data_IF_082899313300
#
_entry.id   IF_082899313300
#
_cell.length_a   1.000
_cell.length_b   1.000
_cell.length_c   1.000
_cell.angle_alpha   90.00
_cell.angle_beta   90.00
_cell.angle_gamma   90.00
#
_symmetry.space_group_name_H-M   'P 1'
#
loop_
_entity.id
_entity.type
_entity.pdbx_description
1 polymer ?
#
# COMPACT_ATOMS: atom_id res chain seq x y z
N UNK A 1 5.41 -61.89 -10.48
CA UNK A 1 5.81 -61.39 -11.15
C UNK A 1 3.90 -61.27 -11.82
N UNK A 2 3.37 -60.37 -11.94
CA UNK A 2 2.01 -59.36 -12.46
C UNK A 2 0.29 -60.65 -12.65
N UNK A 3 -0.09 -60.04 -11.31
CA UNK A 3 -1.13 -59.40 -11.26
C UNK A 3 -2.20 -58.95 -12.59
N UNK A 4 -3.67 -59.45 -12.51
CA UNK A 4 -4.72 -58.81 -11.95
C UNK A 4 -5.85 -59.78 -12.74
N UNK A 5 -6.95 -59.66 -11.55
CA UNK A 5 -8.10 -60.01 -11.51
C UNK A 5 -9.47 -59.90 -12.88
N UNK A 6 -9.58 -60.76 -12.94
CA UNK A 6 -11.48 -60.78 -13.06
C UNK A 6 -12.27 -59.72 -13.63
N UNK A 7 -13.00 -59.34 -14.08
CA UNK A 7 -14.58 -59.75 -14.30
C UNK A 7 -15.33 -59.44 -16.01
N UNK A 8 -16.24 -59.93 -15.85
CA UNK A 8 -17.59 -59.78 -17.07
C UNK A 8 -18.03 -58.86 -17.19
N UNK A 9 -17.87 -58.99 -18.76
CA UNK A 9 -18.89 -57.64 -19.30
C UNK A 9 -19.99 -58.89 -20.76
N UNK A 10 -21.01 -59.50 -20.43
CA UNK A 10 -21.75 -60.25 -21.30
C UNK A 10 -22.36 -58.55 -22.18
N UNK A 11 -22.82 -58.63 -23.50
CA UNK A 11 -24.19 -57.71 -24.18
C UNK A 11 -24.15 -58.21 -26.02
N UNK A 12 -24.78 -59.47 -25.90
CA UNK A 12 -25.24 -59.81 -27.32
C UNK A 12 -26.54 -58.74 -27.16
N UNK A 13 -26.99 -58.48 -28.60
CA UNK A 13 -26.95 -58.58 -30.03
C UNK A 13 -27.53 -58.00 -30.42
N UNK A 14 -26.74 -57.28 -31.88
CA UNK A 14 -27.66 -56.79 -33.42
C UNK A 14 -28.85 -55.94 -33.23
N UNK A 15 -28.27 -54.74 -33.91
CA UNK A 15 -28.84 -54.72 -35.26
C UNK A 15 -28.20 -53.36 -35.75
N UNK A 16 -27.98 -53.33 -37.46
CA UNK A 16 -27.28 -52.55 -38.37
C UNK A 16 -27.86 -51.02 -38.79
N UNK A 17 -27.29 -50.03 -39.45
CA UNK A 17 -26.16 -49.51 -39.97
C UNK A 17 -26.60 -47.98 -40.26
N UNK A 18 -25.36 -46.77 -39.30
CA UNK A 18 -25.12 -45.67 -40.16
C UNK A 18 -24.38 -45.11 -39.35
N UNK A 19 -22.96 -44.83 -40.20
CA UNK A 19 -21.50 -44.06 -39.46
C UNK A 19 -21.69 -43.16 -39.74
N UNK A 20 -22.07 -41.94 -38.61
CA UNK A 20 -22.06 -40.82 -38.19
C UNK A 20 -21.11 -40.71 -36.76
N UNK A 21 -19.76 -40.93 -36.71
CA UNK A 21 -19.06 -40.52 -35.83
C UNK A 21 -19.62 -39.12 -34.99
N UNK A 22 -20.42 -38.91 -34.26
CA UNK A 22 -20.57 -38.17 -33.05
C UNK A 22 -19.64 -37.95 -32.27
N UNK A 23 -18.23 -37.29 -32.55
CA UNK A 23 -17.28 -37.02 -31.15
C UNK A 23 -18.59 -36.08 -29.78
N UNK A 24 -18.79 -37.02 -28.97
CA UNK A 24 -19.27 -36.30 -27.44
C UNK A 24 -18.22 -35.94 -26.93
N UNK A 25 -17.26 -34.91 -27.34
CA UNK A 25 -16.91 -34.21 -26.24
C UNK A 25 -17.54 -33.90 -25.19
N UNK A 26 -17.75 -34.65 -24.59
CA UNK A 26 -18.21 -34.20 -22.95
C UNK A 26 -17.29 -33.12 -22.28
N UNK A 27 -17.24 -32.16 -22.77
CA UNK A 27 -16.55 -31.11 -21.62
C UNK A 27 -17.11 -31.28 -20.51
N UNK A 28 -16.66 -31.39 -19.55
CA UNK A 28 -16.65 -30.80 -17.80
C UNK A 28 -16.73 -29.33 -18.25
N UNK A 29 -16.97 -28.95 -18.70
CA UNK A 29 -17.83 -27.21 -17.87
C UNK A 29 -17.57 -27.54 -16.21
N UNK A 30 -17.05 -27.81 -15.65
CA UNK A 30 -16.76 -26.85 -13.95
C UNK A 30 -16.92 -25.64 -14.56
N UNK A 31 -18.24 -25.38 -14.57
CA UNK A 31 -19.08 -23.91 -13.86
C UNK A 31 -18.12 -23.61 -13.19
N UNK A 32 -16.96 -22.54 -13.06
CA UNK A 32 -16.32 -22.11 -12.59
C UNK A 32 -17.33 -21.43 -11.22
N UNK A 33 -17.57 -22.44 -9.82
CA UNK A 33 -17.66 -21.65 -8.80
C UNK A 33 -17.52 -20.52 -8.65
N UNK A 34 -17.94 -19.42 -8.99
CA UNK A 34 -17.78 -18.12 -8.24
C UNK A 34 -18.55 -18.68 -7.16
N UNK A 35 -17.17 -18.33 -6.12
CA UNK A 35 -17.04 -18.17 -4.25
C UNK A 35 -18.25 -16.84 -4.60
N UNK A 36 -19.30 -16.84 -5.09
CA UNK A 36 -20.41 -16.40 -4.36
C UNK A 36 -19.87 -15.64 -3.44
N UNK A 37 -19.60 -14.68 -3.10
CA UNK A 37 -18.98 -13.76 -1.84
C UNK A 37 -19.56 -14.37 -0.08
N UNK A 38 -18.67 -15.66 0.02
CA UNK A 38 -18.79 -16.37 1.23
C UNK A 38 -18.83 -14.86 1.97
N UNK A 39 -19.91 -14.88 3.12
CA UNK A 39 -19.73 -13.79 4.22
C UNK A 39 -18.64 -13.60 4.89
N UNK A 40 -18.17 -13.11 4.40
CA UNK A 40 -16.27 -12.90 5.41
C UNK A 40 -16.72 -11.80 6.29
N UNK A 41 -16.92 -12.74 7.87
CA UNK A 41 -17.01 -11.46 9.04
C UNK A 41 -16.12 -10.63 8.20
N UNK A 42 -15.92 -9.68 8.33
CA UNK A 42 -15.46 -8.41 7.98
C UNK A 42 -14.42 -8.00 10.09
N UNK A 43 -13.22 -8.20 9.30
CA UNK A 43 -12.41 -8.50 10.49
C UNK A 43 -12.32 -7.00 10.77
N UNK A 44 -13.10 -6.79 11.55
CA UNK A 44 -12.47 -4.67 11.90
C UNK A 44 -10.87 -5.31 12.33
N UNK A 45 -9.46 -4.87 11.65
CA UNK A 45 -8.51 -4.77 12.37
C UNK A 45 -7.96 -3.06 12.68
N UNK A 46 -6.90 -3.37 13.89
CA UNK A 46 -6.50 -2.43 14.26
C UNK A 46 -4.66 -1.96 13.39
N UNK A 47 -4.87 -1.01 12.56
CA UNK A 47 -3.30 -0.40 12.45
C UNK A 47 -2.45 -0.94 13.17
N UNK A 48 -1.19 -1.22 12.45
CA UNK A 48 -0.20 -2.11 12.89
C UNK A 48 -0.45 -3.87 13.42
N UNK A 49 -1.46 -4.12 13.10
CA UNK A 49 -1.89 -5.52 13.35
C UNK A 49 -1.22 -6.26 11.62
N UNK A 50 -0.56 -7.31 12.12
CA UNK A 50 -0.22 -8.38 11.04
C UNK A 50 -1.42 -9.66 11.08
N UNK A 51 -2.05 -9.40 9.87
CA UNK A 51 -3.17 -10.17 9.42
C UNK A 51 -2.67 -11.71 8.41
N UNK A 52 -2.93 -12.38 8.92
CA UNK A 52 -2.95 -13.53 8.13
C UNK A 52 -3.93 -14.11 7.19
N UNK A 53 -4.23 -14.19 6.46
CA UNK A 53 -5.57 -14.75 5.28
C UNK A 53 -4.90 -16.13 4.05
N UNK A 54 -5.95 -16.76 4.66
CA UNK A 54 -5.20 -18.28 3.64
C UNK A 54 -6.53 -18.19 2.61
N UNK A 55 -6.05 -19.08 1.50
CA UNK A 55 -7.00 -19.40 0.15
C UNK A 55 -6.21 -20.44 -0.33
N UNK A 56 -6.66 -21.52 -0.22
CA UNK A 56 -5.77 -22.91 -0.44
C UNK A 56 -4.90 -22.96 -0.40
N UNK A 57 -4.57 -22.77 -1.14
CA UNK A 57 -2.78 -23.00 -1.42
C UNK A 57 -1.83 -21.73 -1.11
N UNK A 58 -2.38 -20.47 -1.18
CA UNK A 58 -2.25 -19.14 -1.20
C UNK A 58 -2.36 -19.03 0.19
N UNK A 59 -1.07 -18.00 1.05
CA UNK A 59 -1.66 -17.14 2.24
C UNK A 59 -0.51 -15.50 2.01
N UNK A 60 -1.35 -14.83 2.32
CA UNK A 60 -1.27 -13.49 2.13
C UNK A 60 -0.88 -13.18 3.74
N UNK A 61 0.50 -12.46 4.10
CA UNK A 61 0.73 -11.53 5.61
C UNK A 61 0.38 -10.29 4.81
N UNK A 62 -0.52 -9.47 5.76
CA UNK A 62 -0.75 -8.74 5.61
C UNK A 62 -0.68 -7.58 6.87
N UNK A 63 0.35 -6.39 6.39
CA UNK A 63 0.81 -5.60 7.87
C UNK A 63 0.27 -3.61 7.31
N UNK A 64 -0.38 -2.81 8.19
CA UNK A 64 -0.65 -2.34 7.74
C UNK A 64 0.41 -1.35 8.75
N UNK A 65 1.11 -0.21 8.21
CA UNK A 65 2.58 0.68 8.68
C UNK A 65 0.61 1.83 9.78
N UNK A 66 0.87 2.00 10.97
CA UNK A 66 -0.02 2.66 11.58
C UNK A 66 0.60 3.72 12.06
N UNK A 67 2.00 4.01 11.49
CA UNK A 67 2.61 5.34 11.39
C UNK A 67 1.91 6.30 10.20
N UNK A 68 2.53 5.29 9.24
CA UNK A 68 2.49 5.52 7.64
C UNK A 68 1.54 5.00 6.62
N UNK A 69 0.77 5.94 6.26
CA UNK A 69 -0.32 5.25 5.30
C UNK A 69 0.37 4.17 4.25
N UNK A 70 0.60 2.83 4.67
CA UNK A 70 1.42 1.91 3.87
C UNK A 70 0.70 0.51 4.30
N UNK A 71 0.71 -0.24 3.32
CA UNK A 71 0.18 -1.58 3.51
C UNK A 71 1.58 -2.48 2.94
N UNK A 72 2.05 -3.34 3.68
CA UNK A 72 2.78 -4.11 2.95
C UNK A 72 2.44 -5.31 3.08
N UNK A 73 2.68 -6.56 1.88
CA UNK A 73 1.66 -7.39 1.30
C UNK A 73 3.02 -8.41 1.01
N UNK A 74 2.71 -9.50 1.27
CA UNK A 74 3.51 -11.04 1.36
C UNK A 74 2.63 -11.64 0.63
N UNK A 75 3.30 -12.31 -0.07
CA UNK A 75 2.37 -13.53 -0.90
C UNK A 75 3.24 -15.04 -0.79
N UNK A 76 2.66 -15.56 0.32
CA UNK A 76 3.09 -17.09 0.34
C UNK A 76 2.66 -18.22 -0.59
N UNK A 77 3.37 -19.68 -0.59
CA UNK A 77 2.08 -20.69 -1.60
C UNK A 77 3.11 -21.31 -1.00
N UNK A 78 2.40 -22.18 -0.26
CA UNK A 78 2.89 -23.60 0.63
C UNK A 78 3.93 -22.96 1.33
N UNK A 79 4.07 -22.00 2.08
CA UNK A 79 4.98 -21.38 2.88
C UNK A 79 6.38 -21.09 2.56
N UNK A 80 6.08 -21.05 1.17
CA UNK A 80 7.26 -20.53 0.04
C UNK A 80 6.79 -18.91 0.33
N UNK A 81 7.64 -17.66 0.37
CA UNK A 81 7.72 -16.48 -0.02
C UNK A 81 7.91 -16.35 -1.55
N UNK A 82 7.13 -16.17 -2.11
CA UNK A 82 6.99 -15.72 -3.76
C UNK A 82 7.23 -14.38 -4.08
N UNK A 83 6.40 -13.31 -3.60
CA UNK A 83 6.42 -12.31 -3.57
C UNK A 83 6.46 -11.10 -2.55
N UNK A 84 6.53 -9.86 -2.41
CA UNK A 84 6.24 -8.70 -1.09
C UNK A 84 6.19 -7.07 -2.30
N UNK A 85 5.12 -6.69 -2.28
CA UNK A 85 4.66 -5.72 -2.39
C UNK A 85 4.35 -4.47 -1.26
N UNK A 86 4.64 -3.71 -1.62
CA UNK A 86 4.64 -1.90 -0.32
C UNK A 86 3.28 -1.02 -1.36
N UNK A 87 1.72 -0.76 -0.58
CA UNK A 87 0.73 -0.36 -1.37
C UNK A 87 0.88 0.99 -0.55
N UNK A 88 1.04 2.17 -1.23
CA UNK A 88 0.80 3.73 -0.89
C UNK A 88 -0.67 4.11 -1.47
N UNK A 89 -0.95 5.52 -1.04
CA UNK A 89 -1.95 6.18 -1.68
C UNK A 89 -1.41 6.84 -3.27
N UNK A 90 -0.13 6.85 -3.19
CA UNK A 90 0.54 7.41 -4.83
C UNK A 90 0.51 6.08 -5.34
N UNK A 91 1.35 4.79 -5.10
CA UNK A 91 0.93 3.43 -5.60
C UNK A 91 -0.05 2.38 -4.64
N UNK A 92 -0.91 2.48 -5.20
CA UNK A 92 -2.16 1.63 -4.51
C UNK A 92 -2.87 0.60 -4.74
N UNK A 93 -2.07 -0.05 -5.89
CA UNK A 93 -2.48 -1.22 -7.09
C UNK A 93 -1.40 -1.51 -7.24
N UNK A 94 -0.92 -3.16 -7.00
CA UNK A 94 -0.35 -4.12 -7.40
C UNK A 94 -0.57 -4.96 -8.68
N UNK A 95 0.20 -5.52 -9.49
CA UNK A 95 -0.37 -6.45 -10.78
C UNK A 95 0.41 -7.67 -10.48
N UNK A 96 0.07 -8.50 -10.30
CA UNK A 96 0.83 -9.99 -10.16
C UNK A 96 0.73 -11.10 -11.04
N UNK A 97 1.62 -11.80 -11.37
CA UNK A 97 1.67 -13.48 -11.67
C UNK A 97 2.91 -14.29 -11.35
N UNK A 98 2.61 -15.33 -10.63
CA UNK A 98 3.32 -15.99 -9.87
C UNK A 98 2.92 -17.37 -10.19
N UNK A 99 3.71 -18.35 -10.00
CA UNK A 99 3.96 -19.90 -11.08
C UNK A 99 4.34 -20.49 -10.14
N UNK A 100 4.09 -21.19 -9.58
CA UNK A 100 5.09 -22.51 -8.24
C UNK A 100 4.26 -24.00 -8.97
N UNK A 101 4.98 -24.92 -9.31
CA UNK A 101 4.69 -26.16 -10.19
C UNK A 101 3.53 -25.69 -11.04
N UNK A 102 2.70 -26.68 -10.72
CA UNK A 102 1.32 -26.54 -11.64
C UNK A 102 0.15 -25.66 -10.66
N UNK A 103 1.20 -24.78 -9.95
CA UNK A 103 -0.27 -23.54 -9.01
C UNK A 103 0.25 -22.37 -10.11
N UNK A 104 -0.85 -21.84 -10.53
CA UNK A 104 -0.76 -20.91 -11.29
C UNK A 104 -1.42 -19.79 -10.40
N UNK A 105 -1.18 -18.07 -10.02
CA UNK A 105 -1.53 -17.13 -9.44
C UNK A 105 -1.64 -15.82 -9.81
N UNK A 106 -2.67 -14.80 -10.51
CA UNK A 106 -2.65 -14.20 -11.52
C UNK A 106 -3.71 -13.08 -10.89
N UNK A 107 -3.17 -11.82 -10.93
CA UNK A 107 -4.51 -10.56 -10.46
C UNK A 107 -4.17 -9.44 -9.80
N UNK A 108 -4.61 -9.05 -9.08
CA UNK A 108 -4.27 -7.55 -8.29
C UNK A 108 -4.52 -7.45 -7.43
N UNK A 109 -3.59 -6.38 -6.44
CA UNK A 109 -4.43 -5.61 -5.16
C UNK A 109 -4.52 -4.22 -5.50
N UNK A 110 -5.50 -3.88 -4.57
CA UNK A 110 -6.13 -2.30 -4.34
C UNK A 110 -6.18 -1.73 -3.20
N UNK A 111 -5.34 -0.92 -2.66
CA UNK A 111 -5.58 -0.20 -1.04
C UNK A 111 -6.07 0.69 -1.70
N UNK A 112 -7.42 1.29 -0.28
CA UNK A 112 -7.88 2.23 -0.27
C UNK A 112 -7.93 2.88 0.91
N UNK A 113 -7.00 3.94 0.79
CA UNK A 113 -7.12 4.36 2.55
C UNK A 113 -7.79 5.49 2.87
N UNK A 114 -8.77 5.91 3.50
CA UNK A 114 -9.99 6.75 4.08
C UNK A 114 -9.34 7.84 5.09
N UNK A 115 -10.38 8.37 5.21
CA UNK A 115 -10.07 9.80 6.05
C UNK A 115 -10.15 9.41 7.56
N UNK A 116 -9.87 10.32 8.76
CA UNK A 116 -10.17 9.91 10.11
C UNK A 116 -11.48 9.38 10.51
N UNK A 117 -11.94 8.56 10.83
CA UNK A 117 -13.43 7.92 11.15
C UNK A 117 -13.77 6.90 9.95
N UNK A 118 -13.10 6.52 9.46
CA UNK A 118 -13.84 6.04 8.11
C UNK A 118 -12.68 4.10 7.81
N UNK A 119 -13.70 3.54 7.28
CA UNK A 119 -12.66 2.35 6.98
C UNK A 119 -11.39 2.42 5.58
N UNK A 120 -10.35 1.88 5.86
CA UNK A 120 -9.40 1.84 4.77
C UNK A 120 -9.87 0.28 4.43
N UNK A 121 -9.47 -0.13 3.27
CA UNK A 121 -9.46 -1.51 2.68
C UNK A 121 -8.19 -1.54 2.03
N UNK A 122 -7.96 -3.27 1.97
CA UNK A 122 -7.27 -3.55 0.89
C UNK A 122 -8.60 -4.46 0.88
N UNK A 123 -8.48 -4.55 -1.19
CA UNK A 123 -9.06 -4.87 -2.07
C UNK A 123 -8.55 -6.21 -2.97
N UNK A 124 -8.53 -7.28 -3.17
CA UNK A 124 -8.08 -8.24 -3.92
C UNK A 124 -9.36 -8.52 -5.25
N UNK A 125 -8.45 -8.38 -6.61
CA UNK A 125 -9.41 -8.89 -7.76
C UNK A 125 -8.30 -9.72 -8.32
N UNK A 126 -8.33 -11.57 -8.35
CA UNK A 126 -7.34 -12.36 -8.39
C UNK A 126 -7.57 -13.42 -8.82
N UNK A 127 -7.44 -14.16 -9.27
CA UNK A 127 -7.36 -16.11 -9.60
C UNK A 127 -6.35 -17.28 -9.52
N UNK A 128 -6.72 -17.79 -8.39
CA UNK A 128 -6.00 -19.19 -8.68
C UNK A 128 -6.42 -20.47 -9.24
N UNK A 129 -5.03 -20.80 -10.17
CA UNK A 129 -5.46 -22.14 -10.99
C UNK A 129 -4.97 -23.07 -10.88
N UNK A 130 -5.04 -24.14 -10.28
CA UNK A 130 -4.35 -25.79 -9.81
C UNK A 130 -4.89 -26.62 -10.83
N UNK A 131 -4.04 -27.83 -11.36
CA UNK A 131 -4.86 -29.22 -11.43
C UNK A 131 -5.95 -29.54 -11.73
N UNK A 132 -6.67 -29.35 -10.87
CA UNK A 132 -7.94 -30.01 -10.08
C UNK A 132 -9.10 -28.63 -10.47
N UNK A 133 -8.78 -27.38 -9.97
CA UNK A 133 -9.26 -26.13 -9.79
C UNK A 133 -9.38 -25.06 -10.69
N UNK A 134 -9.80 -24.46 -10.58
CA UNK A 134 -9.99 -22.45 -10.88
C UNK A 134 -10.71 -22.02 -10.31
N UNK A 135 -9.96 -21.16 -9.25
CA UNK A 135 -10.99 -20.26 -7.92
C UNK A 135 -10.40 -18.73 -8.52
N UNK A 136 -11.86 -17.97 -8.09
CA UNK A 136 -11.55 -16.72 -9.10
C UNK A 136 -12.11 -16.04 -6.92
N UNK A 137 -11.20 -14.95 -7.00
CA UNK A 137 -11.78 -14.16 -6.15
C UNK A 137 -11.94 -12.62 -6.06
N UNK A 138 -12.93 -11.59 -5.70
CA UNK A 138 -12.79 -10.70 -6.20
C UNK A 138 -13.83 -9.80 -4.63
N UNK A 139 -12.82 -9.06 -3.91
CA UNK A 139 -13.70 -8.50 -3.15
C UNK A 139 -12.65 -7.95 -2.07
N UNK A 140 -12.99 -7.21 -0.65
CA UNK A 140 -12.24 -7.10 0.78
C UNK A 140 -11.50 -8.31 1.05
N UNK A 141 -10.22 -8.17 1.01
CA UNK A 141 -9.19 -8.91 2.14
C UNK A 141 -9.41 -8.53 3.51
N UNK A 142 -9.15 -7.25 3.67
CA UNK A 142 -9.04 -6.64 5.22
C UNK A 142 -9.43 -5.24 4.86
N UNK A 143 -10.30 -4.98 5.96
CA UNK A 143 -10.66 -3.33 6.71
C UNK A 143 -9.80 -3.35 7.81
N UNK A 144 -9.88 -2.05 8.37
CA UNK A 144 -9.28 -1.48 9.16
C UNK A 144 -9.55 0.03 9.54
N UNK A 145 -9.93 0.56 10.88
CA UNK A 145 -10.14 2.14 10.71
C UNK A 145 -9.53 2.65 10.16
N UNK A 146 -9.13 4.23 9.99
CA UNK A 146 -8.22 4.78 9.75
C UNK A 146 -8.24 5.62 11.14
N UNK A 147 -6.35 6.04 11.43
CA UNK A 147 -6.77 6.79 12.74
C UNK A 147 -7.02 7.82 12.29
N UNK A 148 -6.82 8.39 13.05
CA UNK A 148 -6.78 10.35 13.66
C UNK A 148 -5.71 11.39 12.69
N UNK A 149 -4.74 10.75 12.83
CA UNK A 149 -3.50 11.03 12.34
C UNK A 149 -2.66 9.91 11.76
N UNK A 150 -2.56 10.20 10.35
CA UNK A 150 -1.59 8.95 9.53
C UNK A 150 -0.35 10.35 9.00
N UNK A 151 0.83 9.85 9.18
CA UNK A 151 1.78 10.50 8.00
C UNK A 151 1.72 10.02 6.25
N UNK A 152 1.80 10.77 5.61
CA UNK A 152 1.90 10.14 4.41
C UNK A 152 2.99 9.72 3.73
N UNK A 153 4.15 10.26 3.95
CA UNK A 153 5.21 10.50 3.53
C UNK A 153 5.90 11.11 4.81
N UNK A 154 7.33 10.92 4.77
CA UNK A 154 8.46 11.66 5.47
C UNK A 154 9.50 12.05 4.81
N UNK A 155 10.13 13.45 4.62
CA UNK A 155 11.07 13.40 3.87
C UNK A 155 12.00 14.32 4.90
N UNK A 156 13.07 14.13 5.14
CA UNK A 156 14.50 14.42 5.85
C UNK A 156 15.44 15.54 5.08
N UNK A 157 15.64 16.55 5.21
CA UNK A 157 17.20 17.31 4.92
C UNK A 157 17.84 17.60 5.72
N UNK A 158 18.73 17.21 5.42
CA UNK A 158 20.26 17.93 6.40
C UNK A 158 20.73 19.49 5.66
N UNK A 159 20.37 20.55 6.58
CA UNK A 159 20.58 21.94 6.32
C UNK A 159 22.44 21.59 6.74
N UNK A 160 22.95 21.67 8.01
CA UNK A 160 24.24 21.41 8.23
C UNK A 160 24.63 19.97 8.63
N UNK A 161 25.49 19.53 9.02
CA UNK A 161 25.84 18.24 9.70
C UNK A 161 24.88 17.82 11.24
N UNK A 162 24.95 18.97 11.86
CA UNK A 162 24.24 19.57 12.83
C UNK A 162 22.32 19.76 12.92
N UNK A 163 21.93 20.14 11.65
CA UNK A 163 20.75 20.36 11.86
C UNK A 163 19.86 19.71 10.81
N UNK A 164 19.32 19.00 10.78
CA UNK A 164 18.08 18.58 9.86
C UNK A 164 16.59 18.81 10.06
N UNK A 165 15.51 18.63 9.14
CA UNK A 165 14.43 19.20 8.90
C UNK A 165 13.52 17.87 8.47
N UNK A 166 12.44 17.84 9.42
CA UNK A 166 11.78 16.99 9.25
C UNK A 166 10.05 17.11 8.48
N UNK A 167 10.21 16.86 7.29
CA UNK A 167 8.37 16.73 6.90
C UNK A 167 7.68 15.88 6.81
N UNK A 168 7.12 16.04 7.58
CA UNK A 168 5.87 14.99 7.44
C UNK A 168 4.67 15.69 6.50
N UNK A 169 4.67 14.62 5.63
CA UNK A 169 3.26 15.09 5.05
C UNK A 169 1.64 14.34 5.52
N UNK A 170 0.63 15.15 5.66
CA UNK A 170 -0.29 14.28 6.89
C UNK A 170 -0.95 13.98 5.65
N UNK A 171 -2.00 12.65 6.12
CA UNK A 171 -2.87 11.74 5.11
C UNK A 171 -3.99 12.86 5.74
N UNK A 172 -4.43 13.56 4.62
CA UNK A 172 -6.00 14.69 4.85
C UNK A 172 -6.07 15.20 4.39
N UNK A 173 -7.32 15.80 3.64
CA UNK A 173 -7.78 16.52 2.55
C UNK A 173 -6.91 17.51 2.46
N UNK A 174 -7.08 18.64 3.52
CA UNK A 174 -6.44 19.69 2.99
C UNK A 174 -4.60 20.03 3.11
N UNK A 175 -4.20 19.08 2.82
CA UNK A 175 -2.71 18.87 2.92
C UNK A 175 -1.66 19.23 3.45
N UNK A 176 -2.03 18.84 4.55
CA UNK A 176 -1.17 19.39 6.04
C UNK A 176 0.38 19.06 5.61
N UNK A 177 1.06 19.62 6.46
CA UNK A 177 2.60 19.12 6.76
C UNK A 177 2.66 19.82 8.19
N UNK A 178 3.94 18.59 8.32
CA UNK A 178 3.94 19.49 9.99
C UNK A 178 5.72 19.07 9.74
N UNK A 179 6.54 20.38 9.78
CA UNK A 179 8.07 20.45 9.63
C UNK A 179 8.56 20.91 11.23
N UNK A 180 9.50 20.06 11.69
CA UNK A 180 10.36 19.71 12.49
C UNK A 180 11.46 20.13 12.40
N UNK A 181 12.74 21.16 13.14
CA UNK A 181 13.60 21.35 13.21
C UNK A 181 14.46 20.21 14.12
N UNK A 182 15.51 20.03 14.30
CA UNK A 182 16.21 18.88 14.62
C UNK A 182 17.36 19.00 15.06
N UNK A 183 17.95 18.85 16.04
CA UNK A 183 19.53 18.97 16.49
C UNK A 183 19.95 17.60 17.29
N UNK A 184 20.66 17.00 16.57
CA UNK A 184 20.40 15.78 17.16
C UNK A 184 19.61 14.82 17.37
N UNK A 185 19.09 14.79 18.47
CA UNK A 185 17.92 13.99 18.94
C UNK A 185 17.12 15.12 19.54
N UNK A 186 17.02 16.47 19.75
CA UNK A 186 16.41 17.53 20.33
C UNK A 186 15.54 18.18 19.37
N UNK A 187 14.67 18.01 19.39
CA UNK A 187 13.43 19.71 18.64
C UNK A 187 13.54 20.56 18.75
N UNK A 188 14.19 22.02 18.35
CA UNK A 188 14.36 22.93 17.92
C UNK A 188 12.69 24.01 18.17
N UNK A 189 12.11 23.19 17.00
CA UNK A 189 11.35 24.15 16.40
C UNK A 189 10.28 23.56 15.73
N UNK A 190 8.67 23.55 15.74
CA UNK A 190 7.61 22.91 14.96
C UNK A 190 7.12 24.04 14.30
N UNK A 191 6.37 23.86 12.88
CA UNK A 191 5.79 24.45 12.16
C UNK A 191 4.79 23.77 11.42
N UNK A 192 3.40 23.79 11.36
CA UNK A 192 2.81 22.97 10.94
C UNK A 192 2.06 23.90 10.07
N UNK A 193 1.77 23.73 8.07
CA UNK A 193 1.58 24.43 6.90
C UNK A 193 0.24 23.53 6.98
N UNK A 194 -0.79 24.50 5.80
CA UNK A 194 -2.01 24.01 5.66
C UNK A 194 -2.76 24.95 4.59
N UNK A 195 -3.02 23.93 3.73
CA UNK A 195 -4.09 25.15 2.34
C UNK A 195 -4.56 26.53 3.06
N UNK A 196 -5.03 26.32 4.16
CA UNK A 196 -6.04 27.54 5.03
C UNK A 196 -4.51 28.48 5.67
N UNK A 197 -3.47 27.86 5.34
CA UNK A 197 -1.98 28.46 6.34
C UNK A 197 -1.00 28.39 5.91
N UNK A 198 -0.51 28.77 4.23
CA UNK A 198 0.40 27.76 3.90
C UNK A 198 1.60 28.81 3.77
N UNK A 199 1.77 30.17 4.94
CA UNK A 199 2.88 30.71 5.21
C UNK A 199 3.03 30.49 6.51
N UNK A 200 4.55 30.50 6.47
CA UNK A 200 5.02 30.76 8.18
C UNK A 200 5.98 31.53 8.08
N UNK A 201 6.28 32.50 8.74
CA UNK A 201 7.39 33.11 9.09
C UNK A 201 7.75 33.39 10.66
N UNK A 202 8.75 32.56 11.21
CA UNK A 202 9.65 32.44 12.23
C UNK A 202 10.53 33.99 12.46
N UNK A 203 9.27 34.46 13.49
CA UNK A 203 9.88 36.12 14.19
C UNK A 203 11.29 36.10 15.07
N UNK A 204 11.84 34.81 15.76
CA UNK A 204 12.69 34.76 16.63
C UNK A 204 13.43 34.07 16.20
N UNK A 205 14.48 34.41 16.36
CA UNK A 205 15.92 33.50 16.83
C UNK A 205 15.88 31.93 17.39
N UNK A 206 16.17 30.97 16.92
CA UNK A 206 16.22 29.68 17.79
C UNK A 206 17.85 28.85 17.89
N UNK A 207 18.26 28.86 19.31
CA UNK A 207 19.73 28.52 19.30
C UNK A 207 19.50 27.29 20.29
N UNK A 208 20.09 25.78 20.12
CA UNK A 208 20.00 25.17 20.28
C UNK A 208 21.13 24.30 20.29
N UNK A 209 22.39 24.69 21.79
CA UNK A 209 23.81 23.89 21.28
C UNK A 209 24.39 24.79 20.59
N UNK A 210 25.04 24.28 19.23
CA UNK A 210 25.60 24.61 18.59
C UNK A 210 25.02 25.51 17.11
N UNK A 211 23.75 24.52 17.12
CA UNK A 211 22.81 24.93 15.52
C UNK A 211 21.85 26.78 16.58
N UNK A 212 22.18 27.49 15.47
CA UNK A 212 21.06 28.98 15.24
C UNK A 212 20.57 28.67 14.11
N UNK A 213 18.45 28.71 14.41
CA UNK A 213 18.03 28.96 13.17
C UNK A 213 17.62 30.82 13.40
N UNK A 214 18.10 31.58 12.45
CA UNK A 214 18.11 33.14 12.13
C UNK A 214 16.78 33.23 12.21
N UNK A 215 15.81 34.58 13.20
CA UNK A 215 14.96 34.84 12.44
C UNK A 215 14.69 35.57 10.87
N UNK A 216 13.51 35.38 10.60
CA UNK A 216 13.42 35.45 9.00
C UNK A 216 12.86 34.52 8.42
N UNK A 217 13.43 33.23 8.98
CA UNK A 217 13.01 32.09 8.32
C UNK A 217 11.44 31.86 7.95
N UNK A 218 11.30 31.46 6.45
CA UNK A 218 9.63 31.54 5.70
C UNK A 218 9.74 30.14 5.26
N UNK A 219 8.91 29.76 5.57
CA UNK A 219 8.41 28.56 4.95
C UNK A 219 7.06 28.48 4.39
N UNK A 220 6.78 28.07 3.10
CA UNK A 220 5.52 28.28 2.31
C UNK A 220 5.45 26.71 1.75
N UNK A 221 4.02 26.12 1.84
CA UNK A 221 3.31 25.67 1.61
C UNK A 221 3.11 26.01 -0.25
N UNK A 222 3.09 25.34 -0.81
CA UNK A 222 2.57 24.49 -2.44
C UNK A 222 1.69 23.77 -2.47
N UNK A 223 0.20 23.51 -2.23
CA UNK A 223 -0.37 22.49 -2.15
C UNK A 223 -0.10 21.79 -3.60
N UNK A 224 0.15 20.01 -3.65
CA UNK A 224 -0.06 19.50 -4.46
C UNK A 224 -1.31 20.12 -5.69
N UNK A 225 -1.57 19.77 -6.88
CA UNK A 225 -3.10 20.00 -7.68
C UNK A 225 -2.82 18.70 -9.02
N UNK A 226 -3.65 18.07 -9.47
CA UNK A 226 -3.99 17.22 -10.55
C UNK A 226 -2.34 17.46 -11.26
N UNK A 227 -2.39 18.25 -11.55
CA UNK A 227 -1.14 18.57 -13.17
C UNK A 227 -0.20 19.47 -12.04
N UNK A 228 0.44 19.55 -10.82
CA UNK A 228 1.38 20.00 -10.29
C UNK A 228 1.98 19.46 -8.87
N UNK A 229 2.90 18.84 -8.54
CA UNK A 229 3.75 18.61 -7.56
C UNK A 229 3.59 19.45 -6.66
N UNK A 230 3.49 18.79 -4.94
CA UNK A 230 3.11 20.01 -3.59
C UNK A 230 4.36 19.93 -3.22
N UNK A 231 4.79 21.49 -2.88
CA UNK A 231 6.08 21.65 -2.33
C UNK A 231 6.34 22.31 -0.94
N UNK A 232 7.11 22.21 0.06
CA UNK A 232 7.18 22.88 1.04
C UNK A 232 8.85 23.86 0.97
N UNK A 233 8.91 24.95 0.31
CA UNK A 233 9.61 25.60 -0.18
C UNK A 233 10.36 26.23 1.25
N UNK A 234 11.20 26.35 1.77
CA UNK A 234 12.43 27.43 3.22
C UNK A 234 13.25 28.30 2.56
N UNK A 235 13.45 29.09 2.83
CA UNK A 235 14.07 30.04 2.76
C UNK A 235 14.38 30.85 4.01
N UNK A 236 15.77 30.68 4.42
CA UNK A 236 16.55 30.93 6.01
C UNK A 236 17.94 31.18 5.81
N UNK A 237 18.58 31.39 7.22
CA UNK A 237 19.80 31.74 7.21
C UNK A 237 19.83 30.92 8.52
N UNK A 238 21.07 30.06 8.66
CA UNK A 238 21.62 29.09 9.83
C UNK A 238 22.77 29.25 10.13
N UNK A 239 23.03 28.85 11.37
CA UNK A 239 24.63 28.74 11.67
C UNK A 239 24.86 26.89 12.53
N UNK A 240 25.81 26.56 12.38
CA UNK A 240 26.57 25.32 13.02
C UNK A 240 27.83 25.72 13.55
N UNK A 241 28.35 24.56 14.13
CA UNK A 241 29.70 24.97 14.74
C UNK A 241 30.87 24.66 13.79
N UNK A 242 30.90 24.30 12.75
CA UNK A 242 31.96 23.94 11.35
C UNK A 242 31.13 25.57 10.21
N UNK A 243 29.94 25.44 10.53
CA UNK A 243 29.50 26.20 9.14
C UNK A 243 28.40 27.71 10.22
N UNK A 244 28.91 28.59 9.79
CA UNK A 244 29.03 29.82 10.84
C UNK A 244 27.54 30.60 9.90
N UNK A 245 27.44 30.06 8.86
CA UNK A 245 26.69 31.38 8.12
C UNK A 245 26.52 30.35 6.79
N UNK A 246 25.02 29.52 7.20
CA UNK A 246 24.55 28.80 5.76
C UNK A 246 23.37 29.87 6.09
N UNK A 247 22.99 29.56 4.11
CA UNK A 247 22.19 30.31 3.25
C UNK A 247 20.94 29.10 2.97
N UNK A 248 20.12 28.81 3.19
CA UNK A 248 19.11 27.69 2.50
C UNK A 248 18.10 28.60 1.97
N UNK A 249 17.82 27.74 0.56
CA UNK A 249 16.54 28.50 -0.54
C UNK A 249 16.24 27.38 -1.27
N UNK A 250 15.13 26.13 -1.00
CA UNK A 250 15.10 25.88 -1.72
C UNK A 250 13.79 24.16 -1.37
N UNK A 251 12.86 24.02 -1.62
CA UNK A 251 12.44 22.71 -1.58
C UNK A 251 12.64 21.82 -0.44
N UNK A 252 12.18 21.94 1.25
CA UNK A 252 12.65 20.72 1.53
C UNK A 252 11.51 19.07 1.76
N UNK A 253 10.39 19.32 1.08
CA UNK A 253 9.51 18.23 0.99
C UNK A 253 8.97 18.68 -0.62
N UNK A 254 8.76 17.63 -1.44
CA UNK A 254 8.12 17.69 -2.55
C UNK A 254 7.20 15.91 -2.96
N UNK A 255 5.84 16.10 -3.24
CA UNK A 255 5.17 15.15 -3.45
C UNK A 255 4.01 15.24 -4.77
N UNK A 256 3.67 13.99 -4.86
CA UNK A 256 2.68 14.05 -5.83
C UNK A 256 1.10 14.25 -5.20
N UNK A 257 0.59 14.51 -6.52
CA UNK A 257 -1.09 15.08 -5.86
C UNK A 257 -1.34 13.35 -5.45
N UNK A 258 -2.35 13.88 -4.33
CA UNK A 258 -3.10 12.53 -3.48
C UNK A 258 -4.68 13.01 -4.01
N UNK A 259 -5.17 11.99 -5.02
CA UNK A 259 -6.73 12.05 -4.50
C UNK A 259 -7.40 11.50 -3.66
N UNK A 260 -8.05 12.54 -2.87
CA UNK A 260 -9.29 12.16 -1.72
C UNK A 260 -10.30 11.46 -2.16
N UNK A 261 -10.83 11.04 -2.08
CA UNK A 261 -12.43 10.70 -2.46
C UNK A 261 -13.09 11.39 -1.54
N UNK A 262 -13.52 12.59 -2.13
CA UNK A 262 -14.79 13.05 -1.38
C UNK A 262 -16.14 12.47 -1.17
N UNK A 263 -16.28 12.21 -0.18
CA UNK A 263 -17.92 11.01 0.28
C UNK A 263 -19.15 11.84 -0.56
#
# INVERSE_FOLDING_TARGET
MDHFCYFCLVLQVLAAPSFEAWLSVTTRQTTATQIKSQDWDFVNIEPGTVVERNFESVTFVIRVDPQFAQVDLVIKLHNRQMARATLTPSDRTEVFSLRYKDVVFRGSFTVRFAQPQQFSYLVGDFRVITPYQNVAFQGNIVEWQALNTLILERQIVWITPELRVETDLLFEPNQSVSIEFWTGTQLIHTVTLSQGANLAIVNKSFEIATVTIHRGLRLQLQPATPTQKGEVIMQGKFASSNLPNVTYKGAIATWSYQWFPQN
#
